data_IF_534479264004
#
_entry.id   IF_534479264004
#
_cell.length_a   1.000
_cell.length_b   1.000
_cell.length_c   1.000
_cell.angle_alpha   90.00
_cell.angle_beta   90.00
_cell.angle_gamma   90.00
#
_symmetry.space_group_name_H-M   'P 1'
#
loop_
_entity.id
_entity.type
_entity.pdbx_description
1 polymer ?
#
# COMPACT_ATOMS: atom_id res chain seq x y z
N UNK A 1 31.53 0.37 3.06
CA UNK A 1 30.29 -0.76 3.29
C UNK A 1 28.99 -0.44 3.96
N UNK A 2 28.84 0.08 4.63
CA UNK A 2 27.90 0.66 5.18
C UNK A 2 26.98 1.72 4.42
N UNK A 3 27.55 2.59 3.82
CA UNK A 3 27.33 3.87 3.05
C UNK A 3 26.87 3.17 1.70
N UNK A 4 26.92 1.78 0.87
CA UNK A 4 26.94 1.47 0.06
C UNK A 4 24.98 0.90 0.22
N UNK A 5 25.28 0.18 1.34
CA UNK A 5 24.54 -0.92 2.11
C UNK A 5 22.92 0.62 2.25
N UNK A 6 23.29 1.53 2.73
CA UNK A 6 22.31 2.54 3.16
C UNK A 6 21.97 2.97 1.45
N UNK A 7 22.49 3.48 0.78
CA UNK A 7 22.24 3.99 -1.23
C UNK A 7 21.58 2.84 -1.30
N UNK A 8 21.82 1.55 -1.31
CA UNK A 8 21.23 0.37 -1.73
C UNK A 8 19.24 0.15 -1.33
N UNK A 9 19.72 0.03 0.03
CA UNK A 9 18.42 0.56 0.56
C UNK A 9 17.24 1.41 0.10
N UNK A 10 17.92 2.84 0.25
CA UNK A 10 16.87 3.88 -0.35
C UNK A 10 16.85 3.48 -1.97
N UNK A 11 17.22 3.22 -2.81
CA UNK A 11 17.11 2.79 -4.24
C UNK A 11 16.20 1.83 -4.39
N UNK A 12 16.20 0.74 -3.33
CA UNK A 12 15.03 -0.45 -3.60
C UNK A 12 13.71 0.11 -2.87
N UNK A 13 13.98 0.67 -1.81
CA UNK A 13 12.51 1.57 -1.24
C UNK A 13 12.22 2.43 -2.39
N UNK A 14 12.83 3.53 -3.36
CA UNK A 14 12.34 4.14 -3.79
C UNK A 14 11.67 3.02 -4.84
N UNK A 15 12.21 2.01 -5.89
CA UNK A 15 11.56 0.94 -6.77
C UNK A 15 10.21 0.56 -6.12
N UNK A 16 10.80 -0.46 -5.23
CA UNK A 16 9.39 -0.35 -4.63
C UNK A 16 8.17 0.12 -4.62
N UNK A 17 8.33 1.20 -3.82
CA UNK A 17 6.96 2.73 -3.62
C UNK A 17 6.18 2.85 -4.75
N UNK A 18 7.33 2.86 -5.94
CA UNK A 18 6.90 3.28 -6.86
C UNK A 18 5.97 1.93 -7.78
N UNK A 19 6.25 0.27 -7.65
CA UNK A 19 5.50 -0.46 -8.12
C UNK A 19 4.42 -0.56 -7.78
N UNK A 20 4.32 -0.15 -5.69
CA UNK A 20 3.50 -0.43 -5.17
C UNK A 20 2.12 0.63 -5.82
N UNK A 21 1.98 1.79 -5.80
CA UNK A 21 1.84 2.66 -6.08
C UNK A 21 1.38 2.28 -7.43
N UNK A 22 1.87 1.80 -8.11
CA UNK A 22 1.45 1.70 -9.52
C UNK A 22 0.47 0.59 -9.37
N UNK A 23 0.92 -0.79 -9.03
CA UNK A 23 -0.17 -1.62 -8.96
C UNK A 23 -1.31 -1.31 -8.00
N UNK A 24 -1.53 -0.45 -6.99
CA UNK A 24 -2.71 0.47 -6.03
C UNK A 24 -3.63 0.89 -7.08
N UNK A 25 -2.88 2.08 -7.81
CA UNK A 25 -3.90 2.81 -8.87
C UNK A 25 -4.68 1.40 -9.47
N UNK A 26 -3.52 0.35 -9.88
CA UNK A 26 -4.31 -0.63 -11.37
C UNK A 26 -5.17 -1.42 -10.20
N UNK A 27 -5.37 -1.80 -8.76
CA UNK A 27 -6.35 -2.51 -8.19
C UNK A 27 -7.02 -1.29 -7.63
N UNK A 28 -7.36 0.11 -7.70
CA UNK A 28 -8.31 0.97 -7.17
C UNK A 28 -9.36 1.35 -8.27
N UNK A 29 -8.47 0.82 -9.97
CA UNK A 29 -8.86 1.55 -10.85
C UNK A 29 -9.67 0.56 -11.96
N UNK A 30 -9.05 -0.98 -11.58
CA UNK A 30 -9.62 -1.78 -12.74
C UNK A 30 -9.93 -3.53 -12.13
N UNK A 31 -9.37 -3.52 -10.95
CA UNK A 31 -9.84 -5.06 -10.43
C UNK A 31 -11.04 -4.42 -9.28
N UNK A 32 -10.85 -3.59 -8.38
CA UNK A 32 -12.20 -3.36 -7.59
C UNK A 32 -13.21 -2.98 -8.01
N UNK A 33 -13.39 -2.36 -8.81
CA UNK A 33 -14.60 -2.09 -9.51
C UNK A 33 -15.32 -3.73 -10.41
N UNK A 34 -14.69 -4.63 -10.22
CA UNK A 34 -14.86 -6.28 -10.56
C UNK A 34 -15.55 -6.39 -9.36
N UNK A 35 -15.26 -6.14 -8.43
CA UNK A 35 -15.51 -6.81 -7.17
C UNK A 35 -16.50 -5.96 -6.80
N UNK A 36 -16.88 -4.30 -6.54
CA UNK A 36 -18.24 -4.08 -6.19
C UNK A 36 -19.17 -3.32 -7.10
N UNK A 37 -19.62 -4.10 -8.29
CA UNK A 37 -20.07 -3.63 -9.39
C UNK A 37 -21.67 -2.73 -8.74
N UNK A 38 -21.60 -1.65 -9.91
CA UNK A 38 -22.64 -1.20 -9.40
C UNK A 38 -23.77 -1.17 -11.12
N UNK A 39 -24.71 -0.95 -10.22
CA UNK A 39 -25.52 -1.59 -11.45
C UNK A 39 -26.87 -0.48 -11.28
N UNK A 40 -27.59 0.22 -12.21
CA UNK A 40 -28.24 1.83 -12.11
C UNK A 40 -29.78 0.90 -11.79
N UNK A 41 -30.52 -0.31 -11.65
CA UNK A 41 -31.47 -1.03 -11.06
C UNK A 41 -31.47 -1.49 -9.61
N UNK A 42 -30.28 -1.68 -9.44
CA UNK A 42 -30.26 -2.21 -8.04
C UNK A 42 -28.83 -1.60 -7.04
N UNK A 43 -28.41 -1.02 -7.87
CA UNK A 43 -27.48 -0.21 -6.62
C UNK A 43 -26.02 -0.93 -6.76
N UNK A 44 -25.01 -0.62 -5.84
CA UNK A 44 -23.97 -1.14 -5.61
C UNK A 44 -23.86 -3.03 -4.96
N UNK A 45 -23.52 -3.88 -5.43
CA UNK A 45 -23.38 -4.95 -5.05
C UNK A 45 -22.18 -5.99 -4.73
N UNK A 46 -21.59 -6.12 -3.74
CA UNK A 46 -20.47 -6.79 -3.67
C UNK A 46 -20.14 -8.13 -4.12
N UNK A 47 -19.35 -8.69 -5.07
CA UNK A 47 -19.04 -9.78 -5.43
C UNK A 47 -17.83 -10.30 -5.02
N UNK A 48 -18.29 -11.37 -3.91
CA UNK A 48 -17.20 -11.55 -3.27
C UNK A 48 -16.55 -12.81 -4.04
N UNK A 49 -16.93 -13.42 -5.28
CA UNK A 49 -16.11 -14.71 -6.17
C UNK A 49 -15.56 -13.98 -6.66
N UNK A 50 -15.84 -12.81 -7.59
CA UNK A 50 -14.59 -12.24 -8.40
C UNK A 50 -13.31 -11.76 -7.78
N UNK A 51 -13.59 -11.29 -6.24
CA UNK A 51 -12.68 -10.85 -5.25
C UNK A 51 -12.22 -11.96 -4.90
N UNK A 52 -12.41 -13.26 -4.56
CA UNK A 52 -11.62 -14.74 -4.38
C UNK A 52 -10.84 -15.31 -5.92
N UNK A 53 -11.38 -14.89 -7.11
CA UNK A 53 -10.41 -15.11 -8.17
C UNK A 53 -9.40 -14.65 -8.74
N UNK A 54 -9.74 -13.16 -7.92
CA UNK A 54 -8.63 -12.48 -8.50
C UNK A 54 -7.57 -12.49 -7.21
N UNK A 55 -7.91 -12.64 -6.25
CA UNK A 55 -7.13 -13.26 -4.82
C UNK A 55 -5.79 -12.57 -4.87
N UNK A 56 -5.65 -10.85 -5.36
CA UNK A 56 -4.37 -10.29 -5.64
C UNK A 56 -3.62 -10.60 -4.60
N UNK A 57 -4.35 -10.51 -3.07
CA UNK A 57 -3.52 -10.20 -1.72
C UNK A 57 -2.59 -11.41 -1.57
N UNK A 58 -2.78 -12.64 -2.04
CA UNK A 58 -1.86 -14.01 -2.17
C UNK A 58 -1.01 -13.80 -3.34
N UNK A 59 -1.68 -13.55 -4.63
CA UNK A 59 -1.25 -13.70 -5.65
C UNK A 59 -0.38 -12.60 -6.15
N UNK A 60 -0.20 -10.87 -5.30
CA UNK A 60 0.79 -10.50 -5.53
C UNK A 60 1.09 -9.27 -4.71
N UNK A 61 0.09 -9.48 -3.62
CA UNK A 61 0.64 -8.13 -2.79
C UNK A 61 1.10 -8.81 -1.58
N UNK A 62 1.67 -10.35 -0.96
CA UNK A 62 2.48 -10.39 -0.45
C UNK A 62 4.02 -10.38 -0.82
N UNK A 63 4.16 -10.25 -2.08
CA UNK A 63 5.51 -10.74 -2.87
C UNK A 63 6.05 -9.39 -3.05
N UNK A 64 5.14 -8.45 -3.01
CA UNK A 64 5.23 -6.81 -3.43
C UNK A 64 5.13 -5.80 -2.52
N UNK A 65 4.63 -6.04 -1.35
CA UNK A 65 4.19 -5.28 -0.27
C UNK A 65 4.79 -5.89 0.96
N UNK A 66 3.86 -6.91 1.37
CA UNK A 66 3.37 -7.70 2.62
C UNK A 66 4.80 -7.70 3.06
N UNK A 67 5.78 -8.33 2.49
CA UNK A 67 7.13 -8.87 2.82
C UNK A 67 8.32 -7.93 2.45
N UNK A 68 8.29 -7.49 1.23
CA UNK A 68 9.80 -6.39 0.92
C UNK A 68 9.38 -4.84 1.67
N UNK A 69 8.08 -4.67 1.21
CA UNK A 69 7.83 -2.89 1.27
C UNK A 69 7.36 -2.64 3.04
N UNK A 70 7.50 -3.96 4.09
CA UNK A 70 7.47 -3.84 5.09
C UNK A 70 9.17 -3.73 5.92
N UNK A 71 10.13 -4.70 4.96
CA UNK A 71 10.93 -4.88 5.45
C UNK A 71 11.87 -4.00 5.32
N UNK A 72 11.78 -3.27 3.71
CA UNK A 72 12.09 -1.89 3.22
C UNK A 72 12.06 -0.54 4.08
N UNK A 73 10.38 -0.56 4.56
CA UNK A 73 10.33 0.68 5.54
C UNK A 73 11.16 0.54 6.99
N UNK A 74 11.30 -0.48 7.58
CA UNK A 74 11.82 -0.79 8.66
C UNK A 74 13.52 -0.52 8.81
N UNK A 75 14.30 -1.26 7.72
CA UNK A 75 15.39 -0.89 7.12
C UNK A 75 15.44 0.64 7.25
N UNK A 76 14.99 1.16 6.04
CA UNK A 76 14.81 2.63 5.62
C UNK A 76 14.45 3.29 6.80
N UNK A 77 13.77 3.21 8.03
CA UNK A 77 12.98 3.81 9.02
C UNK A 77 14.56 4.15 10.10
N UNK A 78 15.15 3.29 10.40
CA UNK A 78 16.53 2.87 11.56
C UNK A 78 17.92 3.51 10.23
N UNK A 79 17.73 3.42 9.07
CA UNK A 79 18.88 4.03 8.15
C UNK A 79 18.70 5.62 7.83
N UNK A 80 17.37 6.10 7.75
CA UNK A 80 17.18 7.70 8.11
C UNK A 80 17.70 8.28 9.54
N UNK A 81 17.40 7.24 10.44
CA UNK A 81 17.27 7.58 11.84
C UNK A 81 18.78 8.16 11.74
N UNK A 82 19.75 7.66 11.44
CA UNK A 82 21.66 7.55 11.70
C UNK A 82 21.77 8.71 10.41
N UNK A 83 21.43 8.76 9.28
CA UNK A 83 21.40 10.21 8.47
C UNK A 83 21.74 11.48 8.83
N UNK A 84 22.90 12.01 8.58
CA UNK A 84 23.55 12.82 8.55
C UNK A 84 22.87 13.99 7.60
N UNK A 85 22.94 15.19 8.28
CA UNK A 85 22.42 16.11 7.08
C UNK A 85 21.23 16.61 6.48
N UNK A 86 21.28 17.28 5.23
CA UNK A 86 19.35 17.65 4.76
C UNK A 86 18.76 16.55 4.25
N UNK A 87 19.54 15.44 3.84
CA UNK A 87 18.95 14.36 3.47
C UNK A 87 18.02 13.12 4.53
N UNK A 88 18.17 13.47 6.10
CA UNK A 88 17.67 13.21 7.22
C UNK A 88 15.82 13.31 7.11
N UNK A 89 15.93 14.60 6.91
CA UNK A 89 14.15 15.44 6.82
C UNK A 89 13.32 14.10 6.02
N UNK A 90 14.00 14.02 5.14
CA UNK A 90 12.96 13.12 3.82
C UNK A 90 12.95 12.30 4.02
N UNK A 91 14.02 12.04 3.84
CA UNK A 91 14.46 10.25 4.33
C UNK A 91 13.61 9.59 5.26
N UNK A 92 13.58 10.27 6.53
CA UNK A 92 12.53 10.26 7.38
C UNK A 92 10.80 10.41 7.55
N UNK A 93 10.93 11.25 6.65
CA UNK A 93 9.77 11.46 6.16
C UNK A 93 9.30 10.40 5.47
N UNK A 94 9.97 10.21 4.25
CA UNK A 94 9.75 8.86 3.74
C UNK A 94 8.96 7.41 4.13
N UNK A 95 10.19 7.34 5.29
CA UNK A 95 10.05 6.15 5.97
C UNK A 95 8.96 5.91 7.08
N UNK A 96 8.39 6.89 7.37
CA UNK A 96 7.02 7.46 8.22
C UNK A 96 6.38 7.07 7.69
N UNK A 97 5.76 7.67 6.14
CA UNK A 97 4.56 7.82 5.60
C UNK A 97 4.72 6.23 5.11
N UNK A 98 5.76 5.49 4.92
CA UNK A 98 5.38 3.88 4.26
C UNK A 98 5.09 3.39 5.38
N UNK A 99 5.39 3.91 6.62
CA UNK A 99 4.90 2.67 7.73
C UNK A 99 3.68 3.28 8.21
N UNK A 100 2.98 4.37 8.81
CA UNK A 100 1.56 4.76 8.14
C UNK A 100 0.48 3.98 7.34
N UNK A 101 1.29 3.82 6.15
CA UNK A 101 0.67 2.67 5.23
C UNK A 101 0.46 1.04 5.76
N UNK A 102 1.83 0.90 6.53
CA UNK A 102 1.81 -0.53 6.97
C UNK A 102 0.67 -0.86 7.50
N UNK A 103 0.38 0.03 8.65
CA UNK A 103 -0.01 0.03 9.91
C UNK A 103 -1.27 -0.25 9.81
N UNK A 104 -2.15 0.93 8.32
CA UNK A 104 -3.12 1.02 7.77
C UNK A 104 -3.37 -0.80 7.21
N UNK A 105 -2.74 -0.99 6.87
CA UNK A 105 -2.70 -2.40 5.91
C UNK A 105 -3.12 -3.23 6.73
N UNK A 106 -2.22 -3.76 7.76
CA UNK A 106 -2.45 -4.81 8.67
C UNK A 106 -3.89 -4.59 9.78
N UNK A 107 -3.57 -3.79 9.90
CA UNK A 107 -5.15 -2.99 11.10
C UNK A 107 -6.47 -3.26 10.47
N UNK A 108 -6.59 -2.87 9.03
CA UNK A 108 -7.42 -2.58 8.49
C UNK A 108 -7.66 -3.29 6.91
N UNK A 109 -6.80 -2.84 6.02
CA UNK A 109 -7.23 -3.31 4.52
C UNK A 109 -7.33 -5.08 4.91
N UNK A 110 -6.02 -5.78 5.02
CA UNK A 110 -6.40 -6.81 5.30
C UNK A 110 -7.05 -8.01 5.99
N UNK A 111 -7.59 -7.44 7.08
CA UNK A 111 -8.93 -8.21 7.75
C UNK A 111 -9.72 -7.91 7.45
N UNK A 112 -9.82 -6.60 7.12
CA UNK A 112 -11.27 -6.06 6.01
C UNK A 112 -11.85 -7.11 4.86
N UNK A 113 -10.51 -7.12 3.97
CA UNK A 113 -10.60 -8.09 2.47
C UNK A 113 -10.68 -9.31 3.26
N UNK A 114 -10.07 -9.83 4.14
CA UNK A 114 -10.10 -11.40 4.38
C UNK A 114 -11.56 -11.36 4.45
N UNK A 115 -12.29 -10.95 5.44
CA UNK A 115 -14.09 -10.88 6.13
C UNK A 115 -14.62 -11.10 4.72
N UNK A 116 -14.79 -9.93 3.86
CA UNK A 116 -15.55 -9.48 2.80
C UNK A 116 -15.73 -10.79 1.89
N UNK A 117 -14.24 -12.02 1.41
CA UNK A 117 -14.18 -12.88 0.92
C UNK A 117 -14.61 -14.07 1.38
N UNK A 118 -14.01 -14.21 2.92
CA UNK A 118 -14.39 -15.62 3.24
C UNK A 118 -15.81 -15.32 4.20
N UNK A 119 -16.27 -14.02 5.18
CA UNK A 119 -17.55 -14.38 5.36
C UNK A 119 -18.74 -14.14 4.91
N UNK A 120 -18.86 -15.68 4.90
CA UNK A 120 -20.49 -16.26 3.82
C UNK A 120 -22.00 -15.84 4.59
N UNK A 121 -21.40 -15.68 6.10
CA UNK A 121 -22.61 -14.86 6.78
C UNK A 121 -22.96 -13.42 6.94
N UNK A 122 -22.17 -12.63 6.16
CA UNK A 122 -22.27 -11.77 5.79
C UNK A 122 -22.98 -10.56 5.29
N UNK A 123 -24.16 -9.80 5.73
CA UNK A 123 -25.27 -9.61 5.22
C UNK A 123 -24.93 -8.50 3.95
N UNK A 124 -25.36 -8.91 2.72
CA UNK A 124 -25.17 -8.11 1.41
C UNK A 124 -24.98 -6.80 1.72
N UNK A 125 -25.86 -6.17 2.32
CA UNK A 125 -25.73 -4.38 2.18
C UNK A 125 -24.48 -4.23 3.31
N UNK A 126 -24.10 -4.72 4.40
CA UNK A 126 -22.96 -4.85 5.32
C UNK A 126 -21.24 -5.05 4.41
N UNK A 127 -22.08 -6.19 3.30
CA UNK A 127 -20.47 -6.21 2.64
C UNK A 127 -20.27 -5.05 1.88
N UNK A 128 -21.56 -4.61 1.18
CA UNK A 128 -21.24 -3.35 0.24
C UNK A 128 -20.92 -2.14 0.75
N UNK A 129 -21.70 -1.67 2.25
CA UNK A 129 -20.80 -0.73 2.82
C UNK A 129 -19.62 -0.94 3.51
N UNK A 130 -18.97 -1.97 3.72
CA UNK A 130 -17.52 -2.35 3.90
C UNK A 130 -16.67 -2.23 2.96
N UNK A 131 -16.96 -2.57 1.76
CA UNK A 131 -16.70 -2.44 0.58
C UNK A 131 -16.35 -0.89 0.03
N UNK A 132 -17.48 -0.34 -0.09
CA UNK A 132 -17.36 1.09 -0.01
C UNK A 132 -16.49 2.03 0.75
N UNK A 133 -16.72 1.43 1.72
CA UNK A 133 -15.21 1.97 3.17
C UNK A 133 -14.01 1.81 2.96
N UNK A 134 -13.84 0.29 2.74
CA UNK A 134 -12.60 0.13 1.97
C UNK A 134 -11.69 1.25 0.57
N UNK A 135 -12.92 0.82 0.11
CA UNK A 135 -12.25 1.51 -1.38
C UNK A 135 -12.23 2.95 -1.21
N UNK A 136 -12.58 3.57 -0.59
CA UNK A 136 -12.49 5.19 -0.13
C UNK A 136 -11.63 5.01 0.93
N UNK A 137 -11.31 4.85 2.10
CA UNK A 137 -9.78 4.39 3.05
C UNK A 137 -8.76 3.99 1.33
N UNK A 138 -8.65 3.35 0.89
CA UNK A 138 -7.92 2.82 -0.17
C UNK A 138 -6.91 4.22 -1.04
N UNK A 139 -8.17 5.45 -1.39
CA UNK A 139 -7.47 6.67 -1.56
C UNK A 139 -6.11 7.12 -0.42
N UNK A 140 -6.83 6.90 0.44
CA UNK A 140 -5.73 7.90 1.62
C UNK A 140 -4.54 6.88 1.78
N UNK A 141 -4.76 5.78 2.10
CA UNK A 141 -3.81 4.76 1.64
C UNK A 141 -2.37 4.69 0.58
N UNK A 142 -3.37 5.55 -0.71
CA UNK A 142 -2.14 5.61 -1.63
C UNK A 142 -2.05 7.52 -1.96
N UNK A 143 -2.23 8.30 -0.71
CA UNK A 143 -1.87 9.21 -0.77
C UNK A 143 -0.93 9.31 0.07
N UNK A 144 -0.43 8.35 1.19
CA UNK A 144 0.41 8.10 2.20
C UNK A 144 1.72 7.09 1.01
N UNK A 145 1.45 6.66 0.94
CA UNK A 145 2.21 5.74 -0.17
C UNK A 145 2.92 6.42 -1.57
N UNK A 146 1.98 7.83 -2.25
CA UNK A 146 3.11 8.78 -2.94
C UNK A 146 3.61 9.82 -2.31
N UNK A 147 3.46 10.07 -0.89
CA UNK A 147 3.83 10.51 -0.16
C UNK A 147 5.40 10.44 0.02
N UNK A 148 5.26 9.23 0.33
CA UNK A 148 6.52 8.18 0.38
C UNK A 148 7.08 8.27 -0.34
N UNK A 149 6.93 7.65 -1.35
CA UNK A 149 7.86 7.82 -2.57
C UNK A 149 8.05 9.38 -3.31
N UNK A 150 7.80 10.02 -3.30
CA UNK A 150 7.72 11.33 -3.28
C UNK A 150 8.92 11.94 -2.53
N UNK A 151 8.86 11.83 -1.19
CA UNK A 151 10.11 11.99 -0.03
C UNK A 151 10.99 11.40 -0.52
N UNK A 152 11.11 9.99 -0.78
CA UNK A 152 12.19 8.75 -1.16
C UNK A 152 12.78 9.07 -2.50
N UNK A 153 12.12 10.10 -3.17
CA UNK A 153 12.94 10.69 -4.51
C UNK A 153 13.46 11.67 -4.12
N UNK A 154 13.14 12.56 -3.24
CA UNK A 154 13.98 14.16 -2.84
C UNK A 154 15.10 13.28 -2.26
N UNK A 155 15.38 12.28 -1.25
CA UNK A 155 15.76 11.72 -0.28
C UNK A 155 17.29 11.54 -1.01
N UNK A 156 16.77 10.47 -2.39
CA UNK A 156 17.42 9.92 -3.04
C UNK A 156 18.01 11.29 -4.31
N UNK A 157 17.61 12.32 -4.43
CA UNK A 157 18.09 13.43 -5.24
C UNK A 157 19.24 13.91 -4.69
N UNK A 158 18.88 14.38 -3.21
CA UNK A 158 20.07 14.73 -2.70
C UNK A 158 21.53 14.29 -1.63
N UNK A 159 21.05 13.00 -2.45
CA UNK A 159 22.48 12.03 -1.99
C UNK A 159 23.54 11.87 -3.10
N UNK A 160 22.87 11.91 -4.52
CA UNK A 160 23.57 11.86 -5.77
C UNK A 160 24.01 13.59 -5.92
N UNK A 161 24.24 14.31 -5.05
CA UNK A 161 25.07 15.69 -5.18
C UNK A 161 26.09 15.55 -4.01
#
# INVERSE_FOLDING_TARGET
MAEYVTKALLWLFVINLGIVFGAGLYEARIEFPQWLVYSAKSGYRWNAEAARQANSGLRFWVYVTTVPLTFLTLTNLVAAWQAPGPIRGWWLGAALAALADRIFTFSYFVPTMVKLMNDETLPPSQAVVMALRWGRLNYLRHVFVLAAWLLALRALSLRNR
#
